data_IF_858549816111
#
_entry.id   IF_858549816111
#
_cell.length_a   1.000
_cell.length_b   1.000
_cell.length_c   1.000
_cell.angle_alpha   90.00
_cell.angle_beta   90.00
_cell.angle_gamma   90.00
#
_symmetry.space_group_name_H-M   'P 1'
#
loop_
_entity.id
_entity.type
_entity.pdbx_description
1 polymer ?
#
# COMPACT_ATOMS: atom_id res chain seq x y z
N UNK A 1 4.26 5.29 1.72
CA UNK A 1 2.84 4.97 0.64
C UNK A 1 3.61 5.85 -0.82
N UNK A 2 2.70 5.83 -1.97
CA UNK A 2 3.11 5.92 -3.58
C UNK A 2 3.60 7.60 -2.90
N UNK A 3 3.32 8.46 -2.37
CA UNK A 3 3.88 10.09 -2.36
C UNK A 3 5.21 9.91 -1.74
N UNK A 4 5.53 8.60 -1.00
CA UNK A 4 7.03 8.67 0.02
C UNK A 4 7.83 8.41 -1.82
N UNK A 5 7.82 8.21 -2.44
CA UNK A 5 8.38 7.74 -4.36
C UNK A 5 8.28 9.42 -5.38
N UNK A 6 7.89 10.45 -4.53
CA UNK A 6 7.93 11.07 -5.67
C UNK A 6 8.99 12.10 -5.31
N UNK A 7 9.49 12.48 -6.42
CA UNK A 7 11.04 13.04 -7.02
C UNK A 7 12.20 12.05 -6.99
N UNK A 8 11.57 11.11 -6.99
CA UNK A 8 12.99 9.75 -6.79
C UNK A 8 11.93 8.50 -8.05
N UNK A 9 12.93 7.26 -7.41
CA UNK A 9 12.58 6.26 -8.26
C UNK A 9 11.67 5.18 -7.61
N UNK A 10 10.97 4.18 -8.13
CA UNK A 10 10.26 3.14 -7.03
C UNK A 10 11.51 2.15 -6.63
N UNK A 11 13.00 2.16 -7.06
CA UNK A 11 14.00 1.31 -6.49
C UNK A 11 13.96 1.46 -5.00
N UNK A 12 13.96 3.24 -4.34
CA UNK A 12 14.13 4.01 -3.61
C UNK A 12 13.77 3.52 -2.44
N UNK A 13 13.78 2.49 -1.93
CA UNK A 13 13.45 2.17 -0.80
C UNK A 13 14.41 2.21 0.14
N UNK A 14 15.71 2.04 -0.45
CA UNK A 14 16.69 2.09 0.36
C UNK A 14 17.18 3.59 1.11
N UNK A 15 17.00 4.51 0.15
CA UNK A 15 17.05 6.06 0.46
C UNK A 15 15.60 6.36 1.89
N UNK A 16 14.53 5.98 0.92
CA UNK A 16 13.55 6.23 1.98
C UNK A 16 13.82 5.79 3.45
N UNK A 17 14.01 4.48 3.66
CA UNK A 17 14.81 3.67 4.59
C UNK A 17 15.81 4.64 5.67
N UNK A 18 16.79 4.96 4.94
CA UNK A 18 17.45 5.96 5.49
C UNK A 18 17.57 7.08 6.12
N UNK A 19 15.93 7.70 5.49
CA UNK A 19 15.68 9.09 5.88
C UNK A 19 15.03 8.93 6.98
N UNK A 20 14.25 7.74 6.72
CA UNK A 20 13.26 7.21 7.76
C UNK A 20 14.14 7.60 9.25
N UNK A 21 15.26 6.44 9.04
CA UNK A 21 16.20 6.13 10.07
C UNK A 21 16.77 7.57 10.92
N UNK A 22 17.01 8.74 9.69
CA UNK A 22 17.82 9.66 10.27
C UNK A 22 16.64 10.68 11.67
N UNK A 23 15.66 10.38 11.19
CA UNK A 23 14.70 11.26 12.02
C UNK A 23 13.49 9.90 13.08
N UNK A 24 14.38 8.91 13.56
CA UNK A 24 13.64 8.31 14.26
C UNK A 24 12.35 7.46 14.07
N UNK A 25 12.49 7.21 13.11
CA UNK A 25 11.07 6.36 12.26
C UNK A 25 11.66 5.13 11.44
N UNK A 26 10.89 4.24 11.58
CA UNK A 26 10.65 2.82 10.56
C UNK A 26 10.42 3.23 9.36
N UNK A 27 10.93 2.57 8.58
CA UNK A 27 10.72 2.52 6.65
C UNK A 27 10.18 0.72 6.89
N UNK A 28 8.75 0.11 6.47
CA UNK A 28 8.57 -0.77 6.17
C UNK A 28 8.16 -0.78 4.98
N UNK A 29 8.76 -1.88 4.36
CA UNK A 29 8.19 -1.97 2.91
C UNK A 29 8.57 -3.45 2.40
N UNK A 30 7.82 -4.35 1.98
CA UNK A 30 7.63 -6.21 2.08
C UNK A 30 8.53 -6.46 3.18
N UNK A 31 8.08 -5.91 4.80
CA UNK A 31 8.50 -5.83 6.09
C UNK A 31 7.33 -6.72 6.68
N UNK A 32 8.00 -7.74 7.98
CA UNK A 32 7.13 -8.71 8.71
C UNK A 32 7.41 -7.96 10.07
N UNK A 33 7.11 -7.73 10.97
CA UNK A 33 6.65 -7.20 12.13
C UNK A 33 6.19 -7.69 13.27
N UNK A 34 6.80 -7.83 14.45
CA UNK A 34 6.19 -8.91 15.28
C UNK A 34 5.97 -8.01 16.85
N UNK A 35 4.53 -7.69 17.11
CA UNK A 35 4.10 -7.17 18.75
C UNK A 35 3.29 -7.93 19.32
N UNK A 36 4.33 -8.90 20.39
CA UNK A 36 3.07 -9.69 21.12
C UNK A 36 3.11 -11.00 20.63
N UNK A 37 1.59 -11.37 20.23
CA UNK A 37 1.05 -12.39 19.69
C UNK A 37 0.77 -11.95 18.33
N UNK A 38 0.69 -10.73 17.97
CA UNK A 38 0.42 -10.18 16.80
C UNK A 38 1.60 -10.05 15.13
N UNK A 39 1.46 -10.44 14.30
CA UNK A 39 2.41 -10.29 13.23
C UNK A 39 2.14 -9.09 12.24
N UNK A 40 2.56 -8.03 11.79
CA UNK A 40 2.38 -7.66 10.59
C UNK A 40 2.84 -7.15 9.57
N UNK A 41 2.21 -7.73 8.48
CA UNK A 41 3.09 -7.94 7.33
C UNK A 41 2.65 -6.66 6.33
N UNK A 42 3.65 -6.05 5.93
CA UNK A 42 3.91 -4.56 5.49
C UNK A 42 3.87 -4.26 3.86
N UNK A 43 3.65 -3.50 3.40
CA UNK A 43 3.44 -3.46 2.30
C UNK A 43 3.13 -2.04 1.45
N UNK A 44 3.53 -1.87 0.42
CA UNK A 44 2.90 -0.37 -0.14
C UNK A 44 1.63 -0.82 -1.00
N UNK A 45 1.95 -2.23 -1.37
CA UNK A 45 1.20 -3.25 -2.23
C UNK A 45 0.72 -2.62 -4.04
N UNK A 46 0.41 -1.46 -4.19
CA UNK A 46 0.02 -1.01 -5.74
C UNK A 46 -1.17 -1.50 -5.99
N UNK A 47 -1.54 -1.70 -7.36
CA UNK A 47 -2.83 -2.18 -7.37
C UNK A 47 -2.39 -3.01 -9.12
N UNK A 48 -3.04 -3.57 -9.84
CA UNK A 48 -3.13 -4.57 -10.45
C UNK A 48 -4.10 -3.97 -11.48
N UNK A 49 -5.22 -3.20 -11.04
CA UNK A 49 -5.60 -2.36 -11.92
C UNK A 49 -7.15 -3.11 -12.87
N UNK A 50 -7.48 -4.45 -11.99
CA UNK A 50 -8.33 -5.63 -12.60
C UNK A 50 -9.41 -5.36 -11.88
N UNK A 51 -9.76 -4.39 -10.65
CA UNK A 51 -10.82 -4.65 -9.72
C UNK A 51 -12.48 -4.55 -10.43
N UNK A 52 -12.48 -3.93 -11.94
CA UNK A 52 -13.34 -4.29 -12.15
C UNK A 52 -13.75 -5.09 -13.86
N UNK A 53 -12.66 -6.08 -13.94
CA UNK A 53 -12.18 -6.41 -14.91
C UNK A 53 -11.79 -5.92 -16.59
N UNK A 54 -11.37 -4.95 -16.35
CA UNK A 54 -11.02 -3.81 -17.28
C UNK A 54 -9.63 -3.42 -17.09
N UNK A 55 -8.26 -3.60 -16.89
CA UNK A 55 -7.54 -3.65 -16.25
C UNK A 55 -6.51 -2.19 -17.46
N UNK A 56 -6.95 -2.03 -19.36
CA UNK A 56 -6.08 -2.25 -20.14
C UNK A 56 -6.62 -0.17 -19.55
N UNK A 57 -8.40 -0.63 -19.32
CA UNK A 57 -8.82 1.04 -19.49
C UNK A 57 -8.35 1.66 -18.41
N UNK A 58 -8.81 0.88 -17.50
CA UNK A 58 -8.31 1.83 -16.02
C UNK A 58 -6.91 2.06 -15.90
N UNK A 59 -5.54 1.23 -16.46
CA UNK A 59 -4.22 2.26 -16.83
C UNK A 59 -4.36 3.66 -17.38
N UNK A 60 -5.23 3.14 -18.86
CA UNK A 60 -4.83 4.21 -19.16
C UNK A 60 -5.09 5.52 -18.91
N UNK A 61 -6.90 5.27 -17.34
CA UNK A 61 -7.23 6.73 -17.21
C UNK A 61 -6.65 6.87 -15.97
N UNK A 62 -5.60 5.75 -15.13
CA UNK A 62 -5.04 6.12 -14.18
C UNK A 62 -3.18 6.97 -14.46
N UNK A 63 -2.90 6.56 -15.97
CA UNK A 63 -1.51 6.91 -16.41
C UNK A 63 -2.41 8.84 -16.70
N UNK A 64 -3.49 9.25 -16.83
CA UNK A 64 -3.66 10.28 -17.72
C UNK A 64 -4.08 11.34 -16.62
N UNK A 65 -4.37 11.23 -15.34
CA UNK A 65 -4.26 11.70 -14.25
C UNK A 65 -4.23 11.39 -12.94
N UNK A 66 -3.31 10.65 -12.21
CA UNK A 66 -2.84 10.32 -11.34
C UNK A 66 -1.23 11.28 -11.68
N UNK A 67 -1.48 11.81 -10.78
CA UNK A 67 0.65 13.01 -10.43
C UNK A 67 1.61 11.52 -10.07
N UNK A 68 0.91 9.98 -9.85
CA UNK A 68 2.53 9.23 -9.68
C UNK A 68 2.81 9.22 -11.14
N UNK A 69 2.36 9.48 -11.91
CA UNK A 69 3.04 9.36 -13.27
C UNK A 69 3.72 10.24 -13.98
N UNK A 70 4.09 11.08 -13.14
CA UNK A 70 4.36 12.67 -13.64
C UNK A 70 5.26 13.05 -12.36
N UNK A 71 5.50 12.29 -11.44
CA UNK A 71 6.31 12.27 -10.03
C UNK A 71 6.99 11.31 -9.44
N UNK A 72 7.05 10.03 -10.13
CA UNK A 72 8.16 9.09 -9.90
C UNK A 72 8.87 8.48 -11.36
N UNK A 73 10.06 8.53 -11.10
CA UNK A 73 10.57 8.00 -12.40
C UNK A 73 11.25 6.46 -12.57
N UNK A 74 11.73 6.18 -13.40
CA UNK A 74 12.14 4.69 -14.17
C UNK A 74 14.11 5.02 -13.38
N UNK A 75 14.46 3.74 -12.79
CA UNK A 75 15.68 3.84 -13.29
C UNK A 75 16.60 4.60 -13.81
N UNK A 76 17.62 4.88 -14.21
CA UNK A 76 18.02 4.91 -15.69
C UNK A 76 18.91 3.52 -15.93
N UNK A 77 19.17 3.60 -16.93
CA UNK A 77 19.60 2.20 -17.00
C UNK A 77 21.31 1.83 -16.23
N UNK A 78 21.45 0.71 -16.14
CA UNK A 78 23.23 0.12 -15.47
C UNK A 78 24.14 0.76 -16.46
N UNK A 79 25.00 1.58 -16.10
CA UNK A 79 26.06 1.94 -16.82
C UNK A 79 26.11 3.63 -17.55
N UNK A 80 24.82 4.25 -17.70
CA UNK A 80 24.49 5.29 -17.59
C UNK A 80 25.50 6.39 -16.77
N UNK A 81 26.42 6.73 -17.24
CA UNK A 81 27.45 8.28 -15.97
C UNK A 81 26.69 8.63 -15.24
N UNK A 82 26.45 8.48 -14.50
CA UNK A 82 25.82 9.69 -12.99
C UNK A 82 27.06 10.15 -12.85
N UNK A 83 27.81 11.19 -13.80
CA UNK A 83 28.54 12.34 -13.45
C UNK A 83 28.33 12.87 -12.03
N UNK A 84 29.02 12.91 -11.13
CA UNK A 84 28.74 13.32 -10.39
C UNK A 84 28.51 15.20 -9.58
N UNK A 85 27.36 15.36 -10.17
CA UNK A 85 26.35 16.41 -9.69
C UNK A 85 25.11 16.20 -9.70
N UNK A 86 24.65 17.35 -9.04
CA UNK A 86 23.23 17.97 -8.85
C UNK A 86 22.82 18.00 -10.13
N UNK A 87 22.59 17.05 -11.47
CA UNK A 87 22.42 17.35 -12.44
C UNK A 87 20.88 16.90 -12.74
N UNK A 88 19.60 17.39 -13.20
CA UNK A 88 18.57 17.03 -13.66
C UNK A 88 19.31 16.24 -15.15
N UNK A 89 18.86 15.04 -14.74
CA UNK A 89 19.25 14.27 -16.03
C UNK A 89 17.95 14.38 -16.75
N UNK A 90 18.29 14.84 -17.79
CA UNK A 90 17.33 14.60 -19.33
C UNK A 90 17.02 13.61 -19.51
N UNK A 91 17.25 12.35 -19.00
CA UNK A 91 16.81 10.61 -19.73
C UNK A 91 15.75 10.44 -18.58
N UNK A 92 15.93 10.54 -17.48
CA UNK A 92 14.35 9.87 -16.65
C UNK A 92 13.46 9.48 -17.35
N UNK A 93 12.68 9.10 -17.60
CA UNK A 93 11.16 8.58 -18.23
C UNK A 93 10.46 8.19 -16.41
N UNK A 94 9.22 9.03 -16.85
CA UNK A 94 8.22 8.79 -16.05
C UNK A 94 8.20 7.75 -15.83
N UNK A 95 7.34 6.78 -14.73
CA UNK A 95 6.79 5.91 -14.41
C UNK A 95 5.68 5.41 -15.69
N UNK A 96 4.99 4.67 -16.08
CA UNK A 96 3.80 4.12 -16.53
C UNK A 96 3.08 3.10 -15.77
N UNK A 97 1.93 3.14 -15.58
CA UNK A 97 0.83 1.82 -14.38
C UNK A 97 1.09 0.65 -15.08
N UNK A 98 2.05 0.43 -15.86
CA UNK A 98 2.74 -1.20 -16.39
C UNK A 98 3.89 -1.12 -14.83
N UNK A 99 4.49 -0.28 -14.56
CA UNK A 99 5.63 -0.70 -13.96
C UNK A 99 4.99 -0.33 -12.08
N UNK A 100 4.28 0.31 -11.62
CA UNK A 100 3.39 0.36 -10.80
C UNK A 100 2.44 -1.35 -10.83
N UNK A 101 2.25 -1.83 -11.70
CA UNK A 101 1.14 -3.40 -11.81
C UNK A 101 2.63 -4.30 -11.81
N UNK A 102 4.03 -3.91 -11.96
CA UNK A 102 5.38 -4.91 -11.97
C UNK A 102 5.42 -5.06 -10.62
N UNK A 103 5.06 -3.94 -9.55
CA UNK A 103 5.17 -4.10 -8.34
C UNK A 103 4.16 -4.37 -7.42
N UNK A 104 2.87 -4.36 -7.57
CA UNK A 104 2.01 -4.75 -7.47
C UNK A 104 1.89 -6.58 -7.44
N UNK A 105 2.60 -6.82 -8.33
CA UNK A 105 2.51 -8.38 -8.55
C UNK A 105 3.95 -8.98 -7.93
N UNK A 106 5.05 -8.53 -7.64
CA UNK A 106 5.92 -8.57 -6.60
C UNK A 106 5.42 -8.22 -5.17
N UNK A 107 4.65 -7.44 -4.78
CA UNK A 107 4.24 -7.10 -3.13
C UNK A 107 3.48 -8.57 -3.16
N UNK A 108 2.35 -8.48 -3.87
CA UNK A 108 1.56 -9.56 -3.85
C UNK A 108 1.81 -11.26 -3.67
N UNK A 109 3.16 -11.63 -4.31
CA UNK A 109 3.45 -13.03 -4.33
C UNK A 109 4.54 -12.97 -3.06
N UNK A 110 4.92 -11.42 -2.48
CA UNK A 110 5.34 -11.14 -1.23
C UNK A 110 4.30 -11.77 -0.10
N UNK A 111 3.24 -10.98 -0.01
CA UNK A 111 2.38 -11.26 0.64
C UNK A 111 1.80 -13.03 0.69
N UNK A 112 1.65 -13.30 -0.32
CA UNK A 112 1.32 -14.73 -0.78
C UNK A 112 2.28 -16.08 0.24
N UNK A 113 3.48 -15.71 0.15
CA UNK A 113 4.39 -16.43 0.96
C UNK A 113 4.08 -16.20 2.31
N UNK A 114 4.63 -14.93 2.70
CA UNK A 114 4.28 -14.12 4.56
C UNK A 114 3.15 -15.25 4.89
N UNK A 115 1.81 -15.08 4.06
CA UNK A 115 0.71 -15.32 4.48
C UNK A 115 0.80 -17.18 4.65
N UNK A 116 1.17 -17.82 3.89
CA UNK A 116 1.65 -19.31 3.70
C UNK A 116 2.38 -19.48 5.40
N UNK A 117 3.28 -18.40 5.12
CA UNK A 117 4.29 -19.32 6.37
C UNK A 117 3.77 -19.05 7.69
N UNK A 118 3.61 -20.44 8.67
CA UNK A 118 3.24 -20.99 10.06
C UNK A 118 3.32 -19.38 10.96
N UNK A 119 2.27 -19.35 11.51
CA UNK A 119 2.72 -17.96 12.59
C UNK A 119 3.49 -18.75 13.96
N UNK A 120 4.24 -17.70 13.84
CA UNK A 120 5.46 -18.22 15.82
C UNK A 120 4.61 -18.68 16.57
N UNK A 121 3.59 -18.36 17.16
CA UNK A 121 2.66 -18.22 17.92
C UNK A 121 1.98 -19.56 17.96
N UNK A 122 2.04 -19.99 16.58
CA UNK A 122 1.16 -21.10 16.29
C UNK A 122 -0.35 -20.74 16.33
N UNK A 123 -1.63 -21.43 16.45
CA UNK A 123 -2.66 -21.04 16.57
C UNK A 123 -3.30 -19.42 17.09
N UNK A 124 -2.40 -19.52 18.18
CA UNK A 124 -2.87 -17.93 19.34
C UNK A 124 -2.54 -16.99 18.45
N UNK A 125 -1.56 -17.20 17.51
CA UNK A 125 -0.99 -16.03 17.01
C UNK A 125 -1.76 -15.01 16.13
N UNK A 126 -2.10 -13.96 15.86
CA UNK A 126 -3.03 -12.74 14.96
C UNK A 126 -1.92 -12.48 13.67
N UNK A 127 -2.39 -12.48 12.24
CA UNK A 127 -1.84 -11.64 11.22
C UNK A 127 -3.00 -10.52 11.10
N UNK A 128 -2.49 -9.36 10.96
CA UNK A 128 -2.83 -8.94 10.61
C UNK A 128 -2.12 -7.50 9.21
N UNK A 129 -2.50 -7.77 8.05
CA UNK A 129 -1.91 -7.17 7.03
C UNK A 129 -2.03 -5.55 6.68
N UNK A 130 -0.96 -4.49 6.49
CA UNK A 130 -1.02 -3.34 6.44
C UNK A 130 -0.72 -3.03 4.87
N UNK A 131 -1.51 -2.35 4.51
CA UNK A 131 -1.25 -2.08 2.74
C UNK A 131 -1.61 -0.13 2.91
N UNK A 132 -0.40 0.15 1.94
CA UNK A 132 -1.27 1.65 1.15
C UNK A 132 -2.72 1.49 0.66
N UNK A 133 -2.22 0.75 -0.44
CA UNK A 133 -3.71 1.05 -1.35
C UNK A 133 -4.49 -0.43 -0.63
N UNK A 134 -5.76 -0.48 -1.07
CA UNK A 134 -7.04 -1.29 -0.89
C UNK A 134 -6.82 -2.54 -1.27
N UNK A 135 -7.66 -4.25 -0.58
CA UNK A 135 -7.56 -4.97 -0.97
C UNK A 135 -9.21 -5.17 -1.45
N UNK A 136 -10.22 -4.84 -1.20
CA UNK A 136 -11.29 -5.05 -1.80
C UNK A 136 -12.25 -4.06 -2.18
N UNK A 137 -12.73 -4.70 -3.09
CA UNK A 137 -14.27 -3.75 -3.46
C UNK A 137 -15.09 -2.83 -2.57
N UNK A 138 -15.33 -4.11 -1.25
CA UNK A 138 -16.49 -3.58 -0.08
C UNK A 138 -15.86 -2.07 0.48
N UNK A 139 -14.63 -1.96 0.32
CA UNK A 139 -14.23 -0.63 0.90
C UNK A 139 -13.68 0.70 0.32
N UNK A 140 -13.99 0.21 -1.41
CA UNK A 140 -13.88 1.40 -2.23
C UNK A 140 -15.13 2.71 -2.32
N UNK A 141 -16.17 2.45 -1.75
CA UNK A 141 -16.98 3.59 -1.81
C UNK A 141 -17.71 3.76 -2.81
N UNK A 142 -18.02 4.79 -3.61
CA UNK A 142 -18.08 5.02 -4.64
C UNK A 142 -17.46 4.32 -6.20
N UNK A 143 -18.20 3.64 -6.88
CA UNK A 143 -16.69 3.16 -8.02
C UNK A 143 -17.11 4.32 -9.22
N UNK A 144 -15.88 4.33 -9.42
CA UNK A 144 -15.83 4.86 -11.09
C UNK A 144 -14.77 4.26 -11.47
N UNK A 145 -14.18 4.51 -12.97
CA UNK A 145 -12.94 4.64 -13.49
C UNK A 145 -11.76 4.84 -12.91
N UNK A 146 -11.47 5.13 -12.20
CA UNK A 146 -10.46 5.65 -11.32
C UNK A 146 -10.10 4.35 -9.67
N UNK A 147 -11.29 3.72 -9.44
CA UNK A 147 -11.00 2.97 -8.53
C UNK A 147 -10.43 1.63 -8.50
N UNK A 148 -10.30 1.33 -9.78
CA UNK A 148 -8.84 0.34 -9.85
C UNK A 148 -7.69 0.62 -9.60
N UNK A 149 -7.40 2.06 -9.52
CA UNK A 149 -6.13 2.88 -9.61
C UNK A 149 -5.66 2.85 -7.95
N UNK A 150 -6.91 2.62 -6.71
CA UNK A 150 -6.84 2.90 -5.48
C UNK A 150 -6.62 1.41 -4.81
N UNK A 151 -7.75 0.06 -5.56
CA UNK A 151 -8.31 -0.95 -4.77
C UNK A 151 -7.71 -1.99 -6.09
N UNK A 152 -7.61 -3.27 -5.57
CA UNK A 152 -7.61 -4.25 -6.21
C UNK A 152 -8.60 -5.26 -5.72
N UNK A 153 -8.97 -6.47 -6.28
CA UNK A 153 -9.47 -7.81 -6.01
C UNK A 153 -8.76 -8.71 -5.15
N UNK A 154 -8.12 -9.17 -3.74
CA UNK A 154 -7.59 -9.47 -3.34
C UNK A 154 -8.72 -10.46 -2.58
N UNK A 155 -9.68 -11.10 -2.53
CA UNK A 155 -10.73 -11.91 -2.38
C UNK A 155 -9.73 -13.51 -1.97
N UNK A 156 -9.38 -13.95 -3.00
CA UNK A 156 -8.43 -14.65 -2.63
C UNK A 156 -7.59 -15.45 -1.65
N UNK A 157 -6.98 -14.65 -1.58
CA UNK A 157 -6.30 -14.37 -0.53
C UNK A 157 -6.52 -14.39 1.09
N UNK A 158 -7.81 -13.33 1.02
CA UNK A 158 -8.49 -13.40 2.05
C UNK A 158 -9.19 -14.22 2.50
N UNK A 159 -9.91 -14.80 1.34
CA UNK A 159 -10.58 -16.16 1.63
C UNK A 159 -9.81 -17.52 2.30
N UNK A 160 -8.83 -17.14 1.50
CA UNK A 160 -7.53 -18.95 2.04
C UNK A 160 -7.04 -18.35 2.85
N UNK A 161 -6.52 -17.47 3.53
CA UNK A 161 -5.56 -16.61 4.79
C UNK A 161 -6.26 -16.74 6.13
N UNK A 162 -7.65 -15.96 5.61
CA UNK A 162 -8.20 -15.07 6.99
C UNK A 162 -7.21 -14.59 8.20
N UNK A 163 -6.46 -13.72 7.42
CA UNK A 163 -6.15 -12.52 8.70
C UNK A 163 -6.87 -11.31 9.42
N UNK A 164 -6.61 -11.53 10.33
CA UNK A 164 -7.55 -10.80 11.47
C UNK A 164 -8.25 -9.88 10.90
N UNK A 165 -7.05 -9.17 10.20
CA UNK A 165 -7.55 -7.54 9.90
C UNK A 165 -6.38 -7.15 8.87
N UNK A 166 -7.15 -6.14 8.05
CA UNK A 166 -6.26 -5.48 7.04
C UNK A 166 -6.46 -4.08 7.30
N UNK A 167 -5.06 -3.75 7.35
CA UNK A 167 -5.32 -1.81 7.27
C UNK A 167 -4.97 -1.21 5.97
N UNK A 168 -5.54 -0.20 5.55
CA UNK A 168 -4.81 0.42 4.50
C UNK A 168 -5.40 1.84 4.36
N UNK A 169 -4.46 2.57 3.22
CA UNK A 169 -5.00 4.10 3.52
C UNK A 169 -5.33 4.34 1.86
N UNK A 170 -4.62 5.70 1.04
CA UNK A 170 -4.45 5.68 0.21
C UNK A 170 -5.95 6.67 -0.42
N UNK A 171 -7.25 6.22 -0.42
CA UNK A 171 -8.80 6.87 -0.50
C UNK A 171 -8.81 7.52 0.30
N UNK A 172 -8.71 8.29 1.26
CA UNK A 172 -8.73 9.02 2.43
C UNK A 172 -10.42 8.46 3.10
N UNK A 173 -11.16 7.71 2.54
CA UNK A 173 -12.40 7.14 2.58
C UNK A 173 -12.43 5.83 4.13
N UNK A 174 -12.84 6.63 5.16
CA UNK A 174 -12.79 5.76 6.09
C UNK A 174 -13.74 4.59 6.23
N UNK A 175 -13.89 3.70 5.34
CA UNK A 175 -14.74 2.50 4.99
C UNK A 175 -14.24 1.51 5.69
N UNK A 176 -15.00 0.58 6.42
CA UNK A 176 -14.92 -0.52 7.06
C UNK A 176 -16.03 -1.52 6.52
N UNK A 177 -15.13 -2.72 6.25
CA UNK A 177 -15.95 -3.91 5.61
C UNK A 177 -15.45 -5.61 6.32
N UNK A 178 -16.30 -6.12 7.09
CA UNK A 178 -15.81 -7.44 6.86
C UNK A 178 -15.93 -8.63 5.64
N UNK A 179 -15.00 -9.04 5.19
CA UNK A 179 -14.57 -10.06 4.18
C UNK A 179 -14.36 -11.69 4.72
N UNK A 180 -15.34 -12.00 4.54
CA UNK A 180 -15.27 -13.56 6.00
C UNK A 180 -14.68 -13.26 7.19
N UNK A 181 -14.07 -13.90 7.36
CA UNK A 181 -13.35 -13.84 8.89
C UNK A 181 -12.58 -12.40 9.32
N UNK A 182 -12.21 -11.40 7.61
CA UNK A 182 -10.89 -9.95 8.21
C UNK A 182 -11.98 -9.08 8.34
N UNK A 183 -11.58 -7.96 8.97
CA UNK A 183 -11.97 -7.09 9.67
C UNK A 183 -11.05 -5.84 8.49
N UNK A 184 -11.59 -5.59 8.05
CA UNK A 184 -10.74 -4.40 6.73
C UNK A 184 -10.82 -3.39 6.43
N UNK A 185 -10.12 -2.67 7.05
CA UNK A 185 -10.83 -0.81 7.14
C UNK A 185 -9.12 0.07 6.73
N UNK A 186 -9.98 0.92 6.38
CA UNK A 186 -9.14 2.38 5.55
C UNK A 186 -8.96 2.60 6.90
N UNK A 187 -7.48 3.29 7.35
CA UNK A 187 -7.28 3.87 8.60
C UNK A 187 -6.33 5.30 8.11
N UNK A 188 -6.82 5.85 6.85
CA UNK A 188 -6.26 7.02 6.01
C UNK A 188 -6.65 8.11 7.61
N UNK A 189 -5.38 9.44 7.56
CA UNK A 189 -6.39 10.96 8.10
C UNK A 189 -6.70 11.34 7.16
N UNK A 190 -6.28 11.70 6.20
CA UNK A 190 -6.12 12.27 4.94
C UNK A 190 -5.27 13.60 5.15
N UNK A 191 -5.55 14.86 4.32
CA UNK A 191 -4.74 15.33 4.26
C UNK A 191 -5.22 16.89 5.76
N UNK A 192 -4.35 17.63 5.69
CA UNK A 192 -4.98 18.80 7.01
C UNK A 192 -6.21 19.38 6.39
N UNK A 193 -6.20 20.02 5.27
CA UNK A 193 -7.78 20.41 4.35
C UNK A 193 -8.31 19.73 4.54
N UNK A 194 -9.14 18.51 4.96
CA UNK A 194 -9.96 17.49 5.02
C UNK A 194 -10.74 17.53 6.47
N UNK A 195 -9.47 17.59 7.30
CA UNK A 195 -9.91 18.03 8.89
C UNK A 195 -11.16 18.66 8.97
N UNK A 196 -12.35 17.59 9.31
CA UNK A 196 -13.39 18.32 9.80
C UNK A 196 -12.89 18.99 11.53
N UNK A 197 -12.32 18.29 12.47
CA UNK A 197 -12.08 17.94 13.88
C UNK A 197 -10.76 18.19 13.98
N UNK A 198 -10.17 18.63 15.26
CA UNK A 198 -8.51 17.99 15.23
C UNK A 198 -7.78 16.74 14.96
N UNK A 199 -6.96 16.64 14.03
CA UNK A 199 -5.91 15.17 13.91
C UNK A 199 -6.11 14.58 14.69
N UNK A 200 -5.31 15.19 16.11
CA UNK A 200 -5.76 13.73 17.01
C UNK A 200 -6.79 13.09 17.30
N UNK A 201 -7.96 13.57 16.82
CA UNK A 201 -9.45 12.89 17.28
C UNK A 201 -9.38 12.05 16.03
N UNK A 202 -8.37 11.98 14.86
CA UNK A 202 -8.65 11.00 13.60
C UNK A 202 -7.41 10.21 13.66
N UNK A 203 -6.36 10.19 14.47
CA UNK A 203 -5.40 9.61 14.41
C UNK A 203 -5.75 8.76 15.77
N UNK A 204 -6.19 9.13 16.77
CA UNK A 204 -7.14 8.22 18.27
C UNK A 204 -7.93 7.41 17.24
N UNK A 205 -9.04 7.79 16.36
CA UNK A 205 -9.91 6.75 15.66
C UNK A 205 -9.36 5.55 14.59
N UNK A 206 -8.23 5.87 13.73
CA UNK A 206 -7.81 5.18 12.88
C UNK A 206 -6.95 4.20 13.71
N UNK A 207 -6.08 4.60 15.05
CA UNK A 207 -5.26 3.74 15.62
C UNK A 207 -5.90 2.70 16.21
N UNK A 208 -6.98 2.79 16.96
CA UNK A 208 -7.93 2.32 17.76
C UNK A 208 -8.20 0.66 17.27
N UNK A 209 -7.76 -0.24 17.20
CA UNK A 209 -8.03 -1.67 16.77
C UNK A 209 -8.10 -2.31 17.74
N UNK A 210 -9.63 -2.69 18.66
CA UNK A 210 -9.51 -3.99 19.28
C UNK A 210 -9.74 -5.23 19.13
N UNK A 211 -9.45 -6.46 18.95
CA UNK A 211 -9.72 -7.72 18.75
C UNK A 211 -10.58 -8.18 19.82
N UNK A 212 -11.99 -8.45 18.88
CA UNK A 212 -12.77 -9.13 19.59
C UNK A 212 -12.20 -10.65 19.43
N UNK A 213 -11.96 -11.16 20.49
CA UNK A 213 -11.87 -12.30 20.96
C UNK A 213 -13.27 -13.11 21.30
N UNK A 214 -13.49 -13.51 19.81
CA UNK A 214 -14.84 -14.53 20.31
C UNK A 214 -14.77 -15.50 21.25
N UNK A 215 -16.08 -14.88 22.19
CA UNK A 215 -16.00 -15.67 23.61
C UNK A 215 -16.65 -16.67 23.32
#
# INVERSE_FOLDING_TARGET
GNHDYYGGTLSDDHLLAEHARSVGAHYVQKEELHHGDTRFLCCTLWTDFDLLADAETAMGIAGSVMRDYSRIWVDPPAGSDAGGGISWQPSATEIEPADTLGVHRDHRAWLEDKLMSPHPCGKAGRTVVVTHHGPHLSVAGPVDGLTPAFHSDLTDLIARFAPSAWFFGHSHRRLRAMVGQTDIRNVSVGYCREFLRPESEYLFDAGLWVSHNGS
#
